data_IF_394915869491
#
_entry.id   IF_394915869491
#
_cell.length_a   1.000
_cell.length_b   1.000
_cell.length_c   1.000
_cell.angle_alpha   90.00
_cell.angle_beta   90.00
_cell.angle_gamma   90.00
#
_symmetry.space_group_name_H-M   'P 1'
#
loop_
_entity.id
_entity.type
_entity.pdbx_description
1 polymer ?
#
# COMPACT_ATOMS: atom_id res chain seq x y z
N UNK A 1 13.11 -4.25 -15.56
CA UNK A 1 12.80 -3.01 -15.50
C UNK A 1 13.81 -2.00 -14.64
N UNK A 2 14.23 -2.19 -13.37
CA UNK A 2 15.24 -1.58 -12.82
C UNK A 2 16.86 -1.33 -13.37
N UNK A 3 16.81 -2.43 -13.81
CA UNK A 3 18.40 -2.41 -14.83
C UNK A 3 18.55 -1.35 -15.52
N UNK A 4 17.02 -1.21 -16.65
CA UNK A 4 17.07 0.06 -17.59
C UNK A 4 16.91 1.49 -17.20
N UNK A 5 16.24 0.94 -15.66
CA UNK A 5 15.92 2.76 -15.33
C UNK A 5 17.41 3.11 -14.51
N UNK A 6 19.00 1.98 -14.00
CA UNK A 6 19.68 2.05 -13.55
C UNK A 6 19.63 2.50 -11.80
N UNK A 7 18.34 1.97 -11.67
CA UNK A 7 18.02 1.50 -10.06
C UNK A 7 18.45 0.51 -9.44
N UNK A 8 18.98 0.39 -8.12
CA UNK A 8 18.84 -0.34 -7.52
C UNK A 8 17.73 -1.29 -7.02
N UNK A 9 17.57 -2.74 -7.61
CA UNK A 9 16.58 -3.78 -7.10
C UNK A 9 16.95 -4.13 -5.40
N UNK A 10 16.55 -3.89 -4.75
CA UNK A 10 15.99 -4.60 -3.23
C UNK A 10 15.36 -5.75 -3.44
N UNK A 11 15.60 -6.94 -2.14
CA UNK A 11 14.27 -7.96 -2.13
C UNK A 11 14.66 -8.17 -0.32
N UNK A 12 13.28 -8.27 -0.43
CA UNK A 12 12.89 -8.89 1.48
C UNK A 12 11.83 -10.01 1.12
N UNK A 13 11.90 -10.75 2.12
CA UNK A 13 10.93 -11.34 2.46
C UNK A 13 10.03 -11.41 3.45
N UNK A 14 8.85 -11.20 3.08
CA UNK A 14 7.68 -11.19 4.20
C UNK A 14 6.64 -11.98 4.30
N UNK A 15 6.83 -13.03 3.79
CA UNK A 15 6.38 -14.46 3.83
C UNK A 15 5.32 -15.09 5.23
N UNK A 16 6.03 -15.03 6.07
CA UNK A 16 5.82 -14.91 7.54
C UNK A 16 4.75 -14.12 8.45
N UNK A 17 4.92 -12.43 7.69
CA UNK A 17 4.52 -11.51 8.39
C UNK A 17 2.86 -11.26 7.03
N UNK A 18 2.88 -11.56 6.17
CA UNK A 18 2.15 -11.83 5.35
C UNK A 18 1.11 -13.11 5.84
N UNK A 19 1.63 -14.39 6.37
CA UNK A 19 1.31 -15.52 6.54
C UNK A 19 0.05 -14.95 7.98
N UNK A 20 1.00 -14.54 9.15
CA UNK A 20 0.46 -14.13 10.08
C UNK A 20 -0.76 -13.15 10.03
N UNK A 21 -0.73 -12.12 9.62
CA UNK A 21 -1.36 -10.85 9.25
C UNK A 21 -2.61 -10.97 8.60
N UNK A 22 -2.33 -11.88 7.27
CA UNK A 22 -3.40 -11.36 6.06
C UNK A 22 -4.17 -12.72 6.01
N UNK A 23 -2.46 -13.85 5.99
CA UNK A 23 -3.61 -15.36 5.46
C UNK A 23 -4.48 -16.45 6.65
N UNK A 24 -3.93 -16.15 7.91
CA UNK A 24 -5.16 -16.58 8.55
C UNK A 24 -6.19 -15.84 9.24
N UNK A 25 -5.99 -14.79 9.15
CA UNK A 25 -7.18 -14.16 9.63
C UNK A 25 -8.62 -14.68 7.87
N UNK A 26 -7.77 -14.72 6.87
CA UNK A 26 -8.87 -14.84 5.59
C UNK A 26 -9.17 -16.11 5.92
N UNK A 27 -8.53 -17.00 6.37
CA UNK A 27 -9.22 -18.92 6.28
C UNK A 27 -9.78 -18.58 7.91
N UNK A 28 -9.78 -17.71 8.89
CA UNK A 28 -10.88 -17.38 9.59
C UNK A 28 -12.12 -16.95 9.46
N UNK A 29 -11.87 -15.93 8.31
CA UNK A 29 -13.56 -15.53 8.46
C UNK A 29 -14.40 -16.51 7.31
N UNK A 30 -13.29 -17.22 6.26
CA UNK A 30 -14.15 -17.94 5.63
C UNK A 30 -14.48 -19.26 6.02
N UNK A 31 -13.76 -19.66 7.14
CA UNK A 31 -14.59 -20.54 8.38
C UNK A 31 -15.73 -20.62 9.23
N UNK A 32 -16.00 -18.87 8.97
CA UNK A 32 -17.22 -18.28 9.70
C UNK A 32 -18.18 -17.86 8.55
N UNK A 33 -18.04 -18.30 7.48
CA UNK A 33 -19.33 -18.08 6.11
C UNK A 33 -18.93 -16.91 5.86
N UNK A 34 -17.98 -15.72 5.80
CA UNK A 34 -17.59 -14.57 5.44
C UNK A 34 -16.85 -14.40 4.27
N UNK A 35 -16.93 -13.62 3.22
CA UNK A 35 -16.22 -13.61 2.36
C UNK A 35 -15.36 -11.85 2.56
N UNK A 36 -13.94 -12.41 2.87
CA UNK A 36 -12.98 -11.38 3.61
C UNK A 36 -12.39 -10.96 1.95
N UNK A 37 -11.55 -9.78 2.46
CA UNK A 37 -10.79 -9.47 1.42
C UNK A 37 -9.75 -8.89 1.99
N UNK A 38 -8.77 -10.10 1.90
CA UNK A 38 -7.30 -10.10 1.97
C UNK A 38 -6.66 -8.76 1.37
N UNK A 39 -6.33 -8.46 0.74
CA UNK A 39 -5.85 -7.20 -0.60
C UNK A 39 -5.94 -5.91 0.89
N UNK A 40 -7.23 -5.71 1.58
CA UNK A 40 -7.05 -4.54 2.34
C UNK A 40 -6.46 -4.55 3.74
N UNK A 41 -6.18 -6.13 3.73
CA UNK A 41 -5.28 -6.61 4.87
C UNK A 41 -4.13 -6.43 4.51
N UNK A 42 -3.43 -6.48 3.75
CA UNK A 42 -2.07 -7.17 2.65
C UNK A 42 -1.45 -5.39 2.35
N UNK A 43 -2.32 -4.76 2.20
CA UNK A 43 -2.00 -2.75 2.62
C UNK A 43 -1.92 -2.55 3.44
N UNK A 44 -2.60 -2.51 4.53
CA UNK A 44 -2.31 -2.18 6.06
C UNK A 44 -1.45 -2.80 6.58
N UNK A 45 -1.29 -4.24 6.46
CA UNK A 45 -0.09 -4.99 7.48
C UNK A 45 1.28 -4.96 6.56
N UNK A 46 1.09 -5.12 5.75
CA UNK A 46 2.53 -5.59 4.81
C UNK A 46 3.01 -4.35 3.77
N UNK A 47 2.05 -4.01 3.27
CA UNK A 47 2.94 -2.87 2.16
C UNK A 47 3.14 -1.44 2.86
N UNK A 48 2.04 -0.93 3.86
CA UNK A 48 1.72 0.11 4.34
C UNK A 48 2.73 0.14 6.09
N UNK A 49 3.24 -0.91 6.31
CA UNK A 49 3.64 -0.87 7.75
C UNK A 49 5.05 -2.14 7.36
N UNK A 50 4.91 -3.06 7.82
CA UNK A 50 6.33 -4.12 7.40
C UNK A 50 6.98 -3.24 6.12
N UNK A 51 7.39 -3.31 4.97
CA UNK A 51 7.56 -2.81 3.53
C UNK A 51 7.81 -1.09 4.26
N UNK A 52 6.98 -0.68 4.73
CA UNK A 52 7.58 1.23 5.23
C UNK A 52 8.96 0.94 6.62
N UNK A 53 8.60 0.48 7.10
CA UNK A 53 9.52 -0.26 8.68
C UNK A 53 10.50 -0.69 7.86
N UNK A 54 10.63 -1.55 7.06
CA UNK A 54 11.68 -2.26 6.16
C UNK A 54 12.96 -1.21 5.34
N UNK A 55 11.42 -0.04 4.50
CA UNK A 55 12.55 1.04 3.88
C UNK A 55 12.96 1.92 4.28
N UNK A 56 12.20 2.04 5.65
CA UNK A 56 13.20 2.81 7.31
C UNK A 56 14.80 2.56 7.50
N UNK A 57 14.74 1.29 7.69
CA UNK A 57 15.61 0.61 8.01
C UNK A 57 16.62 0.79 6.76
N UNK A 58 16.69 0.64 5.45
CA UNK A 58 17.69 1.22 4.51
C UNK A 58 17.60 2.63 3.92
N UNK A 59 17.54 3.19 5.05
CA UNK A 59 17.55 4.65 5.13
C UNK A 59 16.76 5.03 3.84
N UNK A 60 15.60 5.19 3.69
CA UNK A 60 14.79 5.68 2.64
C UNK A 60 13.54 6.75 3.54
N UNK A 61 13.56 7.62 3.10
CA UNK A 61 12.37 8.81 3.88
C UNK A 61 11.19 8.18 3.24
N UNK A 62 10.89 8.16 2.46
CA UNK A 62 9.41 7.34 1.84
C UNK A 62 9.42 6.52 1.05
N UNK A 63 8.30 5.87 1.10
CA UNK A 63 8.01 4.53 0.06
C UNK A 63 7.06 5.21 -1.02
N UNK A 64 7.15 4.74 -2.14
CA UNK A 64 6.38 4.93 -3.39
C UNK A 64 6.05 3.46 -3.69
N UNK A 65 4.26 3.48 -3.99
CA UNK A 65 3.49 2.51 -5.38
C UNK A 65 3.38 2.81 -6.26
N UNK A 66 2.76 1.28 -7.39
CA UNK A 66 2.03 2.04 -8.15
C UNK A 66 0.53 1.94 -8.02
N UNK A 67 0.25 2.39 -6.52
CA UNK A 67 -1.69 2.09 -6.60
C UNK A 67 -1.87 3.51 -7.12
N UNK A 68 -2.73 3.24 -8.33
CA UNK A 68 -4.06 4.58 -8.74
C UNK A 68 -4.32 5.70 -7.92
N UNK A 69 -3.79 6.21 -6.49
CA UNK A 69 -4.47 7.02 -5.77
C UNK A 69 -3.72 8.14 -5.75
N UNK A 70 -4.19 9.63 -5.00
CA UNK A 70 -4.07 10.22 -4.74
C UNK A 70 -3.50 10.74 -3.38
N UNK A 71 -2.38 11.65 -2.66
CA UNK A 71 -2.28 12.10 -1.44
C UNK A 71 -2.72 13.60 -1.47
N UNK A 72 -3.06 14.04 -0.73
CA UNK A 72 -3.10 15.92 -0.26
C UNK A 72 -3.10 15.68 1.13
N UNK A 73 -3.46 17.66 1.55
CA UNK A 73 -2.88 17.52 2.49
C UNK A 73 -4.38 18.64 3.05
N UNK A 74 -5.21 18.25 4.33
CA UNK A 74 -6.17 18.85 4.41
C UNK A 74 -6.38 19.16 5.83
N UNK A 75 -6.97 20.56 6.53
CA UNK A 75 -6.75 20.72 7.93
C UNK A 75 -5.21 20.69 8.65
N UNK A 76 -4.10 20.31 7.57
CA UNK A 76 -2.73 20.18 8.23
C UNK A 76 -2.80 18.81 8.06
N UNK A 77 -3.39 17.99 7.82
CA UNK A 77 -3.56 16.38 7.93
C UNK A 77 -3.20 16.23 6.73
N UNK A 78 -2.62 14.73 6.41
CA UNK A 78 -2.68 13.78 4.67
C UNK A 78 -3.76 13.21 4.60
N UNK A 79 -4.21 12.90 3.62
CA UNK A 79 -5.40 12.02 2.73
C UNK A 79 -5.16 11.55 1.99
N UNK A 80 -5.85 10.39 1.87
CA UNK A 80 -5.95 9.91 0.57
C UNK A 80 -7.02 10.50 0.25
N UNK A 81 -6.71 10.43 -1.41
CA UNK A 81 -7.56 11.26 -2.17
C UNK A 81 -7.59 9.72 -3.51
N UNK A 82 -8.74 9.92 -4.10
CA UNK A 82 -8.90 9.26 -5.17
C UNK A 82 -8.20 9.64 -6.62
N UNK A 83 -7.26 8.38 -7.21
CA UNK A 83 -7.05 8.63 -8.34
C UNK A 83 -7.81 9.49 -9.26
N UNK A 84 -7.50 9.88 -10.45
CA UNK A 84 -7.86 11.32 -11.61
C UNK A 84 -8.95 9.75 -12.39
N UNK A 85 -8.16 8.99 -12.75
CA UNK A 85 -8.83 8.25 -13.59
C UNK A 85 -9.66 7.12 -12.66
N UNK A 86 -10.69 7.58 -12.67
CA UNK A 86 -12.41 6.95 -11.75
C UNK A 86 -12.38 5.74 -12.38
N UNK A 87 -11.99 4.92 -12.93
CA UNK A 87 -11.61 3.56 -13.53
C UNK A 87 -10.90 2.41 -13.14
N UNK A 88 -9.91 3.17 -12.66
CA UNK A 88 -8.48 2.42 -11.80
C UNK A 88 -8.42 3.16 -10.68
N UNK A 89 -8.94 3.97 -10.30
CA UNK A 89 -9.25 4.51 -8.56
C UNK A 89 -9.01 3.02 -7.29
N UNK A 90 -7.85 3.40 -7.14
CA UNK A 90 -7.69 2.01 -5.62
C UNK A 90 -7.70 2.48 -4.29
N UNK A 91 -8.71 3.67 -4.36
CA UNK A 91 -8.71 4.11 -3.45
C UNK A 91 -9.44 3.12 -1.71
N UNK A 92 -10.42 2.76 -2.51
CA UNK A 92 -10.79 1.42 -1.93
C UNK A 92 -10.39 0.45 -0.78
N UNK A 93 -8.86 0.02 -1.64
CA UNK A 93 -7.95 -0.76 -0.97
C UNK A 93 -6.86 -0.44 0.13
N UNK A 94 -7.15 0.78 0.27
CA UNK A 94 -6.09 1.21 1.00
C UNK A 94 -6.87 2.51 2.06
N UNK A 95 -8.49 2.18 2.17
CA UNK A 95 -9.29 2.74 3.33
C UNK A 95 -8.89 2.50 4.67
N UNK A 96 -7.99 1.27 5.09
CA UNK A 96 -8.02 0.73 6.41
C UNK A 96 -5.97 1.52 6.55
N UNK A 97 -5.66 2.12 5.56
CA UNK A 97 -4.24 2.67 5.81
C UNK A 97 -3.97 3.74 6.95
N UNK A 98 -3.28 4.17 7.45
CA UNK A 98 -3.12 4.50 8.52
C UNK A 98 -2.59 6.05 8.16
N UNK A 99 -3.16 7.67 8.73
CA UNK A 99 -2.73 8.33 8.16
C UNK A 99 -1.27 8.90 8.11
N UNK A 100 -0.32 8.29 9.55
CA UNK A 100 1.19 8.65 9.44
C UNK A 100 1.44 7.79 8.10
N UNK A 101 1.15 6.13 8.03
CA UNK A 101 1.82 5.77 6.37
C UNK A 101 1.71 6.65 5.04
N UNK A 102 0.37 7.42 4.83
CA UNK A 102 -0.04 7.98 4.22
C UNK A 102 0.93 9.10 3.71
N UNK A 103 1.16 9.91 5.03
CA UNK A 103 1.98 10.56 4.98
C UNK A 103 3.63 10.43 4.40
N UNK A 104 4.06 9.21 4.59
CA UNK A 104 5.25 8.73 4.17
C UNK A 104 5.34 7.99 3.17
N UNK A 105 4.05 7.87 2.19
CA UNK A 105 4.32 7.41 0.68
C UNK A 105 4.08 8.61 -0.04
N UNK A 106 4.58 8.01 -1.33
CA UNK A 106 4.20 8.60 -2.64
C UNK A 106 3.39 7.64 -3.69
N UNK A 107 2.47 8.83 -4.48
CA UNK A 107 1.43 7.72 -5.31
C UNK A 107 1.55 8.25 -6.66
N UNK A 108 3.20 7.98 -7.61
CA UNK A 108 3.11 9.00 -8.46
C UNK A 108 2.36 8.77 -9.64
N UNK A 109 1.25 7.55 -10.05
CA UNK A 109 0.76 6.92 -10.35
C UNK A 109 -0.78 7.31 -10.97
N UNK A 110 -1.08 8.25 -9.20
CA UNK A 110 -2.79 8.73 -9.25
C UNK A 110 -3.25 10.25 -10.58
N UNK A 111 -1.97 10.60 -10.16
CA UNK A 111 -1.88 11.77 -11.09
C UNK A 111 -1.85 11.42 -12.68
N UNK A 112 -2.07 10.79 -13.28
CA UNK A 112 -1.98 10.17 -14.43
C UNK A 112 -3.55 9.56 -15.03
N UNK A 113 -3.41 9.98 -16.30
CA UNK A 113 -5.01 8.51 -17.06
C UNK A 113 -4.42 7.23 -17.15
N UNK A 114 -4.81 6.57 -17.16
CA UNK A 114 -4.57 5.34 -17.42
C UNK A 114 -5.51 4.84 -18.43
N UNK A 115 -4.98 4.87 -19.88
CA UNK A 115 -6.21 4.57 -20.94
C UNK A 115 -6.20 2.72 -21.03
#
# INVERSE_FOLDING_TARGET
>A
VCAKLGIKLHTANFAAEYWDNVFEHFLAEYKAGRTPNPDILCNREIKFKVFLEYAEMLGADKIATGHYVRQGIRDGHPRLLKGLDGNKDQSYFLHAVPEAAIARTLFPVGELEKP
#
